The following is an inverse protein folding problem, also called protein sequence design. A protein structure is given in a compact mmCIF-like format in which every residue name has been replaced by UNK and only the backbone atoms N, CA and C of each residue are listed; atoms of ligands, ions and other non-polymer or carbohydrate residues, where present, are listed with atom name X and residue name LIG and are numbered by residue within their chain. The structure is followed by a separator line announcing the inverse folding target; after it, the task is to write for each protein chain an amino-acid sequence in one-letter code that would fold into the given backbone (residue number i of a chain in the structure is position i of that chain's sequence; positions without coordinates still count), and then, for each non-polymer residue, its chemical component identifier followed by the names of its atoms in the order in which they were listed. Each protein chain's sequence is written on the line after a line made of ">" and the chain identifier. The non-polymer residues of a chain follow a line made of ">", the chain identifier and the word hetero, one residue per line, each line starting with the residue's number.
data_IF_740510487721
#
_entry.id   IF_740510487721
#
_cell.length_a   1.000
_cell.length_b   1.000
_cell.length_c   1.000
_cell.angle_alpha   90.00
_cell.angle_beta   90.00
_cell.angle_gamma   90.00
#
_symmetry.space_group_name_H-M   'P 1'
#
loop_
_entity.id
_entity.type
_entity.pdbx_description
1 polymer ?
#
# COMPACT_ATOMS: atom_id res chain seq x y z
N UNK A 1 -8.73 -5.51 -13.59
CA UNK A 1 -7.96 -5.69 -12.62
C UNK A 1 -9.06 -4.43 -12.31
N UNK A 2 -8.87 -4.00 -11.37
CA UNK A 2 -9.35 -2.29 -10.51
C UNK A 2 -8.55 -1.98 -10.33
N UNK A 3 -8.31 -0.62 -10.29
CA UNK A 3 -7.09 0.82 -10.06
C UNK A 3 -7.06 0.51 -8.35
N UNK A 4 -8.07 -0.24 -7.36
CA UNK A 4 -7.22 0.10 -6.43
C UNK A 4 -6.67 -1.47 -5.90
N UNK A 5 -6.67 -2.68 -6.85
CA UNK A 5 -6.12 -3.75 -6.78
C UNK A 5 -4.32 -3.88 -7.09
N UNK A 6 -4.39 -2.60 -7.98
CA UNK A 6 -3.08 -2.52 -8.79
C UNK A 6 -2.76 -1.76 -8.00
N UNK A 7 -3.12 -0.84 -7.11
CA UNK A 7 -2.28 0.27 -6.00
C UNK A 7 -2.04 -0.77 -4.38
N UNK A 8 -2.56 -2.22 -4.74
CA UNK A 8 -2.61 -3.01 -3.38
C UNK A 8 -1.10 -4.15 -3.73
N UNK A 9 -1.03 -4.67 -5.22
CA UNK A 9 0.08 -5.27 -5.49
C UNK A 9 1.62 -4.54 -5.46
N UNK A 10 0.84 -2.49 -6.30
CA UNK A 10 2.62 -2.09 -5.95
C UNK A 10 3.03 -1.98 -4.40
N UNK A 11 2.00 -1.60 -3.82
CA UNK A 11 2.21 -1.13 -2.19
C UNK A 11 2.88 -2.62 -1.26
N UNK A 12 2.81 -3.94 -2.10
CA UNK A 12 2.95 -5.07 -1.41
C UNK A 12 4.31 -5.48 -2.16
N UNK A 13 4.37 -5.31 -3.56
CA UNK A 13 5.66 -5.24 -3.87
C UNK A 13 6.87 -4.12 -3.51
N UNK A 14 6.54 -3.19 -2.97
CA UNK A 14 7.52 -1.88 -2.08
C UNK A 14 7.39 -2.68 -0.90
N UNK A 15 6.48 -3.24 -0.38
CA UNK A 15 6.97 -3.64 1.19
C UNK A 15 7.87 -5.00 1.18
N UNK A 16 7.81 -5.85 -0.42
CA UNK A 16 8.45 -6.93 -0.43
C UNK A 16 9.80 -6.45 -0.96
N UNK A 17 10.18 -5.40 -1.28
CA UNK A 17 11.59 -4.51 -1.74
C UNK A 17 12.02 -3.95 -0.52
N UNK A 18 13.57 -4.52 0.16
CA UNK A 18 14.40 -3.81 1.24
C UNK A 18 14.60 -2.69 0.38
N UNK A 19 15.24 -1.79 -0.87
CA UNK A 19 15.25 -0.87 -1.26
C UNK A 19 14.46 0.03 -1.39
N UNK A 20 13.72 -0.27 -1.79
CA UNK A 20 12.21 0.59 -1.42
C UNK A 20 11.66 0.85 0.04
N UNK A 21 11.79 -0.48 0.54
CA UNK A 21 11.56 0.32 2.16
C UNK A 21 12.07 0.70 2.94
N UNK A 22 13.69 1.36 2.59
CA UNK A 22 14.20 1.94 3.23
C UNK A 22 13.82 3.29 3.28
N UNK A 23 13.54 3.84 2.04
CA UNK A 23 13.30 5.09 1.46
C UNK A 23 12.09 5.37 2.22
N UNK A 24 10.78 4.44 2.67
CA UNK A 24 9.68 4.77 3.51
C UNK A 24 10.02 4.94 4.86
N UNK A 25 9.12 5.99 5.68
CA UNK A 25 8.94 6.57 7.29
C UNK A 25 8.41 5.37 7.65
N UNK A 26 8.77 4.78 8.63
CA UNK A 26 8.47 3.58 9.64
C UNK A 26 6.74 3.95 10.00
N UNK A 27 6.52 5.52 10.00
CA UNK A 27 4.51 5.00 9.90
C UNK A 27 4.11 4.91 8.77
N UNK A 28 5.23 5.05 7.44
CA UNK A 28 3.83 4.66 6.24
C UNK A 28 4.48 2.93 5.29
N UNK A 29 5.26 2.58 6.05
CA UNK A 29 5.50 0.87 6.50
C UNK A 29 4.09 0.50 7.15
N UNK A 30 3.84 0.62 7.99
CA UNK A 30 3.44 -0.23 9.59
C UNK A 30 1.75 0.70 8.21
N UNK A 31 1.36 1.78 7.99
CA UNK A 31 0.24 2.05 7.82
C UNK A 31 -0.19 1.16 6.20
N UNK A 32 1.10 0.75 5.37
CA UNK A 32 0.71 0.31 4.19
C UNK A 32 1.07 -1.56 4.37
N UNK A 33 1.57 -2.22 5.45
CA UNK A 33 1.53 -3.20 6.22
C UNK A 33 -0.18 -3.68 6.66
N UNK A 34 -0.59 -2.69 7.82
CA UNK A 34 -1.89 -2.88 7.99
C UNK A 34 -3.24 -3.28 7.10
N UNK A 35 -2.96 -2.10 6.10
CA UNK A 35 -3.22 -1.79 5.09
C UNK A 35 -3.71 -2.88 3.98
N UNK A 36 -2.34 -3.69 3.83
CA UNK A 36 -2.68 -5.36 3.25
C UNK A 36 -3.05 -6.30 3.63
N UNK A 37 -2.95 -6.39 5.31
CA UNK A 37 -3.10 -7.14 6.04
C UNK A 37 -4.90 -7.48 6.00
N UNK A 38 -5.46 -5.98 6.71
CA UNK A 38 -6.81 -5.63 6.27
C UNK A 38 -7.53 -6.23 5.11
N UNK A 39 -7.20 -6.31 3.90
CA UNK A 39 -7.00 -6.30 2.42
C UNK A 39 -7.45 -7.87 2.57
N UNK A 40 -6.00 -8.59 2.98
CA UNK A 40 -6.49 -10.15 3.12
C UNK A 40 -7.30 -10.56 3.63
N UNK A 41 -7.46 -10.22 5.23
CA UNK A 41 -8.83 -10.82 6.01
C UNK A 41 -10.16 -10.26 5.41
N UNK A 42 -10.28 -9.32 4.93
CA UNK A 42 -11.53 -8.64 4.01
C UNK A 42 -12.00 -9.75 2.89
N UNK A 43 -11.04 -10.00 2.48
CA UNK A 43 -10.89 -11.00 0.57
C UNK A 43 -11.60 -9.53 -0.28
N UNK A 44 -11.56 -8.34 -0.04
CA UNK A 44 -12.06 -7.38 -0.80
C UNK A 44 -10.90 -6.56 -0.89
N UNK A 45 -10.42 -6.42 -2.20
CA UNK A 45 -9.43 -5.41 -2.61
C UNK A 45 -10.21 -4.21 -3.18
N UNK A 46 -10.56 -3.48 -1.93
CA UNK A 46 -11.06 -1.98 -2.14
C UNK A 46 -10.38 -0.86 -0.85
N UNK A 47 -10.06 0.44 -1.79
CA UNK A 47 -9.65 1.17 -0.99
C UNK A 47 -10.59 1.90 -0.86
N UNK A 48 -11.13 2.66 0.60
CA UNK A 48 -11.44 4.05 0.78
C UNK A 48 -10.94 4.67 -0.18
N UNK A 49 -11.97 6.17 -0.44
CA UNK A 49 -11.00 7.32 -0.94
C UNK A 49 -9.59 7.59 -0.57
N UNK A 50 -10.00 7.60 1.13
CA UNK A 50 -8.72 8.24 1.96
C UNK A 50 -7.81 7.43 1.87
N UNK A 51 -7.63 6.34 2.32
CA UNK A 51 -6.47 5.38 1.81
C UNK A 51 -5.69 5.10 0.70
N UNK A 52 -6.56 5.34 -0.77
CA UNK A 52 -5.86 5.76 -2.08
C UNK A 52 -5.67 7.16 -2.11
N UNK A 53 -6.58 7.90 -1.78
CA UNK A 53 -5.07 9.56 -1.55
C UNK A 53 -3.89 9.28 -1.10
N UNK A 54 -4.19 8.60 0.45
CA UNK A 54 -2.68 8.56 0.69
C UNK A 54 -1.77 7.12 -0.18
N UNK A 55 -2.11 6.52 -0.52
CA UNK A 55 -1.33 5.70 -1.33
C UNK A 55 -0.61 6.26 -2.60
N UNK A 56 -1.41 6.76 -3.13
CA UNK A 56 -1.08 7.87 -4.08
C UNK A 56 -0.54 8.87 -4.10
N UNK A 57 -0.58 9.44 -2.17
CA UNK A 57 0.83 10.33 -2.20
C UNK A 57 2.67 10.05 -1.86
N UNK A 58 2.66 8.57 -1.47
CA UNK A 58 3.46 8.11 -0.66
C UNK A 58 4.08 7.33 -1.88
N UNK A 59 3.20 6.90 -3.04
CA UNK A 59 3.90 6.13 -4.06
C UNK A 59 4.46 7.01 -5.30
N UNK A 60 4.28 8.05 -5.42
CA UNK A 60 4.76 9.06 -6.75
C UNK A 60 6.54 9.36 -6.49
N UNK A 61 7.23 9.21 -5.07
CA UNK A 61 8.28 9.31 -4.58
C UNK A 61 9.10 8.09 -4.22
N UNK A 62 8.29 6.71 -3.98
CA UNK A 62 9.55 5.19 -4.02
C UNK A 62 9.66 4.92 -5.52
#
# INVERSE_FOLDING_TARGET
>A
MSADQELLIKVRAILDDPVQRKVLKGSDIQFMERLVAAQERSGKPRLTPRQRNTLQKLLPTA
#
